data_IF_400113489476
#
_entry.id   IF_400113489476
#
_cell.length_a   1.000
_cell.length_b   1.000
_cell.length_c   1.000
_cell.angle_alpha   90.00
_cell.angle_beta   90.00
_cell.angle_gamma   90.00
#
_symmetry.space_group_name_H-M   'P 1'
#
loop_
_entity.id
_entity.type
_entity.pdbx_description
1 polymer ?
#
# COMPACT_ATOMS: atom_id res chain seq x y z
N UNK A 1 51.96 35.11 -21.08
CA UNK A 1 51.50 34.27 -21.27
C UNK A 1 51.24 33.29 -20.13
N UNK A 2 50.53 33.82 -19.38
CA UNK A 2 49.02 33.33 -18.70
C UNK A 2 48.31 34.25 -17.89
N UNK A 3 47.37 33.34 -17.50
CA UNK A 3 46.17 33.99 -17.54
C UNK A 3 44.83 34.34 -17.74
N UNK A 4 44.33 33.56 -18.52
CA UNK A 4 42.86 33.47 -18.82
C UNK A 4 41.90 32.38 -19.21
N UNK A 5 42.18 31.54 -18.04
CA UNK A 5 41.20 30.26 -17.91
C UNK A 5 40.76 30.17 -16.85
N UNK A 6 40.22 30.79 -16.38
CA UNK A 6 39.17 30.32 -14.64
C UNK A 6 37.52 31.28 -14.88
N UNK A 7 37.17 31.73 -15.26
CA UNK A 7 35.80 32.12 -15.75
C UNK A 7 34.68 31.42 -16.68
N UNK A 8 34.33 30.38 -16.66
CA UNK A 8 33.26 29.76 -17.33
C UNK A 8 32.60 29.01 -16.49
N UNK A 9 33.23 28.26 -14.97
CA UNK A 9 32.48 27.05 -14.19
C UNK A 9 31.27 27.40 -13.42
N UNK A 10 31.39 28.80 -13.25
CA UNK A 10 30.17 29.16 -12.51
C UNK A 10 28.67 29.64 -12.70
N UNK A 11 28.44 29.33 -13.75
CA UNK A 11 26.82 30.06 -14.01
C UNK A 11 26.41 28.51 -14.08
N UNK A 12 26.71 27.51 -14.48
CA UNK A 12 25.54 26.03 -14.89
C UNK A 12 25.41 25.38 -13.30
N UNK A 13 25.87 26.36 -11.94
CA UNK A 13 25.54 25.64 -10.51
C UNK A 13 23.93 26.29 -10.53
N UNK A 14 23.24 27.08 -11.42
CA UNK A 14 22.13 27.98 -10.96
C UNK A 14 20.80 27.50 -11.07
N UNK A 15 20.64 26.66 -11.99
CA UNK A 15 19.50 26.35 -13.00
C UNK A 15 19.71 25.02 -12.20
N UNK A 16 20.04 24.41 -11.57
CA UNK A 16 19.60 23.36 -10.53
C UNK A 16 18.49 23.26 -9.61
N UNK A 17 18.73 24.57 -8.94
CA UNK A 17 18.13 24.53 -7.99
C UNK A 17 16.50 24.96 -7.50
N UNK A 18 15.91 25.11 -9.01
CA UNK A 18 14.08 25.53 -8.57
C UNK A 18 13.24 24.82 -8.89
N UNK A 19 13.59 23.06 -8.96
CA UNK A 19 12.64 21.93 -9.67
C UNK A 19 12.22 21.34 -7.90
N UNK A 20 13.07 21.16 -7.02
CA UNK A 20 13.01 20.54 -5.74
C UNK A 20 12.28 20.88 -5.10
N UNK A 21 11.03 21.48 -4.95
CA UNK A 21 9.94 22.06 -3.94
C UNK A 21 8.65 21.83 -4.15
N UNK A 22 8.38 20.73 -5.06
CA UNK A 22 6.79 20.46 -5.76
C UNK A 22 6.13 19.02 -5.00
N UNK A 23 6.84 18.53 -4.33
CA UNK A 23 6.43 17.38 -3.67
C UNK A 23 6.03 17.06 -2.23
N UNK A 24 6.14 17.81 -1.81
CA UNK A 24 5.70 17.81 -0.06
C UNK A 24 4.37 16.96 -0.08
N UNK A 25 4.39 15.51 -0.22
CA UNK A 25 3.64 14.48 0.20
C UNK A 25 3.51 14.04 1.56
N UNK A 26 2.47 15.10 1.97
CA UNK A 26 2.21 14.54 3.50
C UNK A 26 1.69 12.98 3.57
N UNK A 27 2.62 12.19 3.89
CA UNK A 27 2.06 10.57 4.24
C UNK A 27 0.88 10.97 5.44
N UNK A 28 -0.45 10.03 5.32
CA UNK A 28 -1.32 10.75 5.98
C UNK A 28 -0.72 9.39 7.11
N UNK A 29 -1.09 9.32 8.23
CA UNK A 29 -0.76 8.71 9.63
C UNK A 29 -1.98 7.89 10.04
N UNK A 30 -2.59 7.51 9.16
CA UNK A 30 -3.77 6.76 9.35
C UNK A 30 -3.80 5.11 8.23
N UNK A 31 -3.31 4.07 8.59
CA UNK A 31 -2.87 3.07 7.88
C UNK A 31 -4.97 2.71 7.94
N UNK A 32 -4.77 2.36 6.81
CA UNK A 32 -6.52 2.57 6.01
C UNK A 32 -6.98 0.73 7.07
N UNK A 33 -7.53 0.53 8.19
CA UNK A 33 -8.52 -0.56 8.42
C UNK A 33 -9.73 -0.60 7.67
N UNK A 34 -9.59 -1.67 7.02
CA UNK A 34 -11.04 -1.50 6.30
C UNK A 34 -12.09 -1.67 7.48
N UNK A 35 -13.04 -0.69 7.44
CA UNK A 35 -14.22 -0.48 8.09
C UNK A 35 -14.76 -1.95 7.37
N UNK A 36 -15.48 -2.89 8.64
CA UNK A 36 -16.27 -3.99 8.36
C UNK A 36 -17.62 -3.72 7.38
N UNK A 37 -18.14 -4.06 6.70
CA UNK A 37 -19.16 -4.12 5.86
C UNK A 37 -19.92 -3.57 6.82
N UNK A 38 -21.08 -2.49 6.19
CA UNK A 38 -22.28 -2.13 7.04
C UNK A 38 -23.11 -3.11 6.38
N UNK A 39 -23.39 -4.14 7.89
CA UNK A 39 -24.24 -5.04 7.79
C UNK A 39 -25.38 -4.09 7.94
N UNK A 40 -26.55 -4.47 6.79
CA UNK A 40 -28.03 -4.36 6.95
C UNK A 40 -28.53 -3.55 7.74
N UNK A 41 -28.31 -1.48 7.65
CA UNK A 41 -29.50 -0.72 7.68
C UNK A 41 -30.66 -1.39 7.28
N UNK A 42 -31.61 -2.16 8.40
CA UNK A 42 -33.09 -1.85 8.60
C UNK A 42 -33.72 -0.75 7.68
N UNK A 43 -34.35 -0.39 6.42
CA UNK A 43 -35.62 0.49 6.27
C UNK A 43 -36.39 0.38 7.25
N UNK A 44 -36.33 1.64 7.77
CA UNK A 44 -37.32 2.35 8.98
C UNK A 44 -38.07 1.96 7.84
N UNK A 45 -39.75 1.52 8.04
CA UNK A 45 -41.28 1.89 7.20
C UNK A 45 -41.95 3.07 7.09
N UNK A 46 -41.93 3.48 5.88
CA UNK A 46 -43.00 4.86 5.57
C UNK A 46 -43.81 5.04 6.74
N UNK A 47 -43.91 5.90 7.86
CA UNK A 47 -45.54 5.99 8.46
C UNK A 47 -46.13 6.72 6.93
N UNK A 48 -47.56 6.66 7.05
CA UNK A 48 -48.41 7.22 6.37
C UNK A 48 -49.99 6.74 7.11
N UNK A 49 -50.64 8.10 7.89
CA UNK A 49 -51.98 8.65 8.30
C UNK A 49 -52.29 7.23 9.07
N UNK A 50 -53.05 7.56 10.27
CA UNK A 50 -54.41 8.21 11.13
C UNK A 50 -55.14 6.17 10.77
N UNK A 51 -55.49 5.62 11.97
CA UNK A 51 -56.67 5.51 12.67
C UNK A 51 -56.71 5.29 14.14
N UNK A 52 -57.62 6.00 15.22
CA UNK A 52 -57.73 5.62 16.65
C UNK A 52 -58.24 4.26 16.28
N UNK A 53 -57.80 3.58 17.33
CA UNK A 53 -58.54 2.63 18.44
C UNK A 53 -57.82 2.95 19.70
N UNK A 54 -58.39 3.02 20.79
CA UNK A 54 -58.47 3.25 21.69
C UNK A 54 -58.56 2.05 22.97
N UNK A 55 -57.51 1.05 22.80
CA UNK A 55 -57.53 -0.27 24.11
C UNK A 55 -56.59 0.02 24.88
N UNK A 56 -57.32 -0.11 25.95
CA UNK A 56 -56.93 -0.73 27.25
C UNK A 56 -55.75 -0.55 27.88
N UNK A 57 -55.11 -0.33 29.37
CA UNK A 57 -53.93 -0.28 29.34
C UNK A 57 -53.81 -1.85 30.26
N UNK A 58 -52.65 -2.60 29.69
CA UNK A 58 -52.12 -3.80 30.31
C UNK A 58 -50.99 -3.34 31.34
N UNK A 59 -50.79 -4.00 32.64
CA UNK A 59 -49.77 -3.61 33.79
C UNK A 59 -48.78 -4.07 33.07
N UNK A 60 -47.68 -3.91 32.79
CA UNK A 60 -45.94 -3.96 32.40
C UNK A 60 -46.06 -5.47 33.42
N UNK A 61 -45.69 -6.80 33.03
CA UNK A 61 -44.93 -7.45 33.77
C UNK A 61 -43.75 -7.61 34.52
N UNK A 62 -43.44 -7.40 35.94
CA UNK A 62 -42.79 -7.48 36.81
C UNK A 62 -41.35 -8.27 36.27
N UNK A 63 -40.48 -7.58 35.44
CA UNK A 63 -39.27 -8.35 35.07
C UNK A 63 -38.47 -9.52 36.36
N UNK A 64 -38.76 -10.17 36.29
CA UNK A 64 -38.56 -11.43 37.05
C UNK A 64 -36.71 -11.05 36.69
N UNK A 65 -35.87 -10.81 37.94
CA UNK A 65 -34.39 -10.77 37.13
C UNK A 65 -33.47 -12.12 37.50
N UNK A 66 -33.66 -12.96 36.61
CA UNK A 66 -33.62 -13.83 36.16
C UNK A 66 -31.87 -14.24 36.54
N UNK A 67 -31.28 -12.95 36.60
CA UNK A 67 -29.95 -12.97 37.29
C UNK A 67 -29.67 -13.30 38.91
N UNK A 68 -31.09 -13.59 39.60
CA UNK A 68 -31.11 -13.57 40.74
C UNK A 68 -31.18 -14.86 41.41
N UNK A 69 -32.11 -15.61 40.69
CA UNK A 69 -32.36 -16.64 40.83
C UNK A 69 -31.13 -18.18 40.01
N UNK A 70 -30.30 -17.38 39.21
CA UNK A 70 -29.13 -18.35 39.00
C UNK A 70 -27.82 -18.02 40.07
N UNK A 71 -27.76 -17.24 40.84
CA UNK A 71 -26.86 -17.22 41.75
C UNK A 71 -27.03 -17.66 43.23
N UNK A 72 -28.38 -18.49 43.02
CA UNK A 72 -28.03 -19.01 44.28
C UNK A 72 -28.22 -20.92 44.67
N UNK A 73 -28.01 -21.29 43.37
CA UNK A 73 -27.11 -22.58 43.60
C UNK A 73 -26.21 -22.91 43.62
N UNK A 74 -25.58 -22.33 45.19
CA UNK A 74 -24.46 -23.05 45.68
C UNK A 74 -24.58 -24.17 45.12
N UNK A 75 -23.88 -24.64 44.00
CA UNK A 75 -23.35 -26.15 43.44
C UNK A 75 -22.26 -26.55 44.06
N UNK A 76 -21.83 -27.68 44.89
CA UNK A 76 -21.52 -28.37 45.76
C UNK A 76 -20.22 -28.76 45.03
N UNK A 77 -19.39 -28.28 45.08
CA UNK A 77 -18.23 -28.78 43.68
C UNK A 77 -17.43 -29.75 43.84
N UNK A 78 -18.33 -30.39 44.72
CA UNK A 78 -17.92 -32.37 44.62
C UNK A 78 -18.83 -32.75 43.74
N UNK A 79 -20.43 -32.29 43.64
CA UNK A 79 -20.38 -32.87 42.73
C UNK A 79 -20.53 -32.33 41.13
N UNK A 80 -19.88 -31.63 41.14
CA UNK A 80 -19.67 -31.17 39.20
C UNK A 80 -18.15 -32.42 38.75
N UNK A 81 -17.31 -32.80 39.99
CA UNK A 81 -16.34 -33.75 39.42
C UNK A 81 -16.72 -34.92 39.33
N UNK A 82 -18.04 -35.56 39.97
CA UNK A 82 -18.44 -36.63 39.86
C UNK A 82 -19.28 -36.97 38.49
N UNK A 83 -19.55 -36.12 37.68
CA UNK A 83 -20.53 -36.15 36.64
C UNK A 83 -19.27 -35.83 35.75
N UNK A 84 -18.31 -35.50 35.84
CA UNK A 84 -17.36 -34.73 34.96
C UNK A 84 -16.76 -36.57 33.69
N UNK A 85 -16.67 -36.45 32.43
CA UNK A 85 -16.81 -37.05 31.95
C UNK A 85 -15.19 -38.23 32.52
N UNK A 86 -14.32 -37.59 32.67
CA UNK A 86 -13.23 -38.18 32.81
C UNK A 86 -12.95 -38.12 34.94
N UNK A 87 -13.94 -38.57 35.42
CA UNK A 87 -13.96 -38.51 36.89
C UNK A 87 -12.87 -39.95 37.16
N UNK A 88 -13.04 -41.04 36.49
CA UNK A 88 -11.65 -42.27 36.85
C UNK A 88 -10.00 -41.12 36.87
N UNK A 89 -9.81 -40.62 35.72
CA UNK A 89 -8.48 -40.05 35.58
C UNK A 89 -8.13 -39.14 36.79
N UNK A 90 -9.71 -38.71 37.07
CA UNK A 90 -9.24 -37.13 37.90
C UNK A 90 -9.12 -37.87 39.51
N UNK A 91 -9.35 -39.34 39.59
CA UNK A 91 -9.34 -39.89 41.30
C UNK A 91 -7.83 -40.89 41.11
N UNK A 92 -7.75 -41.48 40.01
CA UNK A 92 -6.53 -42.09 39.35
C UNK A 92 -5.36 -40.45 39.85
N UNK A 93 -5.40 -39.74 39.13
CA UNK A 93 -4.24 -38.70 39.26
C UNK A 93 -4.52 -38.11 40.93
N UNK A 94 -5.19 -38.23 41.20
CA UNK A 94 -5.67 -37.73 42.65
C UNK A 94 -4.67 -38.54 44.03
N UNK A 95 -4.71 -39.86 43.46
CA UNK A 95 -4.50 -41.20 44.32
C UNK A 95 -3.01 -41.38 44.15
N UNK A 96 -2.35 -40.84 43.28
CA UNK A 96 -1.23 -40.76 42.55
C UNK A 96 -0.09 -40.00 43.29
N UNK A 97 -0.69 -38.66 42.93
CA UNK A 97 -0.10 -37.61 43.76
C UNK A 97 -0.43 -37.89 45.07
N UNK A 98 -1.33 -38.13 45.83
CA UNK A 98 -0.94 -38.44 47.30
C UNK A 98 -0.14 -39.41 47.72
N UNK A 99 0.27 -40.20 47.05
CA UNK A 99 1.68 -41.55 46.74
C UNK A 99 2.78 -40.97 46.99
N UNK A 100 2.85 -40.01 46.26
CA UNK A 100 3.94 -38.97 45.73
C UNK A 100 4.34 -38.97 44.65
N UNK A 101 3.84 -39.72 43.78
CA UNK A 101 3.94 -39.80 42.40
C UNK A 101 4.62 -39.20 41.18
N UNK A 102 4.91 -38.99 40.10
CA UNK A 102 5.35 -37.86 39.44
C UNK A 102 3.81 -37.60 38.47
N UNK A 103 4.07 -36.50 38.40
CA UNK A 103 2.55 -36.37 37.18
C UNK A 103 2.92 -36.33 35.82
N UNK A 104 2.45 -37.34 35.38
CA UNK A 104 2.84 -37.53 33.50
C UNK A 104 1.36 -36.89 32.65
N UNK A 105 0.50 -36.31 33.26
CA UNK A 105 -0.56 -35.97 32.45
C UNK A 105 -0.57 -34.57 32.54
N UNK A 106 -0.57 -33.67 30.87
CA UNK A 106 -0.22 -32.60 31.12
C UNK A 106 -1.54 -32.15 29.86
N UNK A 107 -2.74 -32.31 30.83
CA UNK A 107 -4.02 -31.57 30.49
C UNK A 107 -4.33 -30.40 31.64
N UNK A 108 -4.09 -29.16 31.26
CA UNK A 108 -4.59 -27.88 32.07
C UNK A 108 -5.48 -28.17 32.74
N UNK A 109 -6.23 -28.63 32.36
CA UNK A 109 -8.03 -28.65 33.11
C UNK A 109 -8.23 -29.84 33.75
N UNK A 110 -7.66 -31.05 33.29
CA UNK A 110 -7.62 -31.94 34.01
C UNK A 110 -7.00 -31.83 35.48
N UNK A 111 -6.03 -31.32 35.10
CA UNK A 111 -5.05 -30.85 36.38
C UNK A 111 -5.72 -29.76 37.59
N UNK A 112 -6.33 -29.28 36.85
CA UNK A 112 -7.58 -28.17 37.65
C UNK A 112 -8.80 -28.94 38.56
N UNK A 113 -9.24 -29.93 38.01
CA UNK A 113 -10.14 -30.06 38.41
C UNK A 113 -9.79 -31.48 39.57
N UNK A 114 -8.32 -31.51 39.25
CA UNK A 114 -7.53 -32.72 40.88
C UNK A 114 -7.35 -31.92 41.97
N UNK A 115 -6.90 -30.29 41.36
CA UNK A 115 -6.47 -29.36 42.44
C UNK A 115 -7.83 -29.49 43.15
N UNK A 116 -8.92 -28.99 42.86
CA UNK A 116 -10.35 -28.95 43.46
C UNK A 116 -10.63 -29.86 44.06
N UNK A 117 -10.60 -31.26 43.70
CA UNK A 117 -10.86 -32.50 44.67
C UNK A 117 -9.67 -32.64 45.68
N UNK A 118 -8.61 -32.28 45.09
CA UNK A 118 -7.46 -32.44 46.85
C UNK A 118 -7.95 -30.85 47.64
N UNK A 119 -8.77 -30.18 46.87
CA UNK A 119 -8.92 -29.00 48.09
C UNK A 119 -10.00 -29.23 49.12
N UNK A 120 -11.35 -30.01 48.32
CA UNK A 120 -12.38 -30.98 49.05
C UNK A 120 -12.32 -31.54 50.24
N UNK A 121 -10.89 -32.58 49.92
CA UNK A 121 -10.05 -33.22 50.67
C UNK A 121 -9.76 -33.21 51.89
N UNK A 122 -8.97 -31.68 51.46
CA UNK A 122 -8.41 -31.27 53.09
C UNK A 122 -9.10 -30.36 53.76
N UNK A 123 -9.98 -30.01 52.89
CA UNK A 123 -11.44 -29.67 53.80
C UNK A 123 -12.11 -30.41 54.75
N UNK A 124 -12.25 -31.74 54.48
CA UNK A 124 -12.88 -32.75 55.11
C UNK A 124 -11.77 -33.54 56.40
N UNK A 125 -10.26 -33.22 55.81
CA UNK A 125 -9.21 -33.33 56.88
C UNK A 125 -9.20 -32.41 58.09
N UNK A 126 -9.61 -31.35 57.28
CA UNK A 126 -9.27 -29.89 58.40
C UNK A 126 -10.96 -29.91 59.79
N UNK A 127 -11.81 -30.36 58.92
CA UNK A 127 -12.93 -30.67 59.81
C UNK A 127 -12.60 -31.93 60.95
N UNK A 128 -12.34 -32.79 60.73
CA UNK A 128 -11.96 -33.99 61.48
C UNK A 128 -10.88 -33.61 62.08
N UNK A 129 -10.10 -32.62 62.28
CA UNK A 129 -9.08 -32.50 63.56
C UNK A 129 -7.58 -32.90 63.07
N UNK A 130 -7.63 -33.83 61.32
CA UNK A 130 -6.43 -34.52 61.25
C UNK A 130 -5.08 -33.33 60.44
N UNK A 131 -4.87 -32.71 61.06
CA UNK A 131 -3.78 -31.28 61.01
C UNK A 131 -2.54 -31.83 59.76
N UNK A 132 -2.40 -32.92 60.42
CA UNK A 132 -1.41 -33.58 59.48
C UNK A 132 -0.97 -34.03 58.10
N UNK A 133 -2.22 -34.82 58.00
CA UNK A 133 -2.48 -35.08 56.87
C UNK A 133 -3.02 -34.33 55.74
N UNK A 134 -3.63 -33.08 56.59
CA UNK A 134 -4.02 -32.02 55.82
C UNK A 134 -2.74 -30.62 55.32
N UNK A 135 -1.98 -31.23 55.93
CA UNK A 135 -0.88 -30.24 55.89
C UNK A 135 -0.05 -31.08 54.49
N UNK A 136 0.14 -32.45 54.28
CA UNK A 136 0.17 -33.43 53.56
C UNK A 136 -0.02 -33.08 51.60
N UNK A 137 -1.65 -32.62 52.25
CA UNK A 137 -2.41 -32.83 51.28
C UNK A 137 -2.11 -30.97 50.48
N UNK A 138 -2.34 -30.49 51.39
CA UNK A 138 -2.06 -29.24 51.07
C UNK A 138 -0.36 -29.14 50.06
N UNK A 139 0.59 -30.02 50.40
CA UNK A 139 1.92 -29.55 49.69
C UNK A 139 1.33 -30.33 48.27
N UNK A 140 0.74 -31.50 47.87
CA UNK A 140 0.56 -32.05 47.42
C UNK A 140 -0.74 -31.17 46.23
N UNK A 141 -1.42 -30.46 46.66
CA UNK A 141 -2.55 -28.87 45.51
C UNK A 141 -1.12 -28.36 45.00
N UNK A 142 -0.33 -27.97 45.94
CA UNK A 142 1.02 -26.87 45.42
C UNK A 142 1.74 -27.32 44.46
N UNK A 143 2.15 -28.71 44.46
CA UNK A 143 2.41 -29.51 43.46
C UNK A 143 1.42 -30.01 42.07
N UNK A 144 0.64 -29.85 42.47
CA UNK A 144 -0.71 -30.02 41.06
C UNK A 144 -0.62 -28.68 40.40
N UNK A 145 -0.63 -28.06 41.59
CA UNK A 145 -0.95 -26.27 41.03
C UNK A 145 0.62 -25.86 40.02
N UNK A 146 1.56 -26.47 40.30
CA UNK A 146 2.79 -26.09 39.94
C UNK A 146 2.47 -26.84 38.48
N UNK A 147 2.55 -28.25 38.73
CA UNK A 147 2.24 -29.08 37.22
C UNK A 147 1.14 -28.34 36.27
N UNK A 148 0.43 -28.51 36.88
CA UNK A 148 -0.87 -26.96 36.46
C UNK A 148 -0.51 -26.09 35.18
N UNK A 149 0.18 -25.01 36.24
CA UNK A 149 0.39 -23.86 35.45
C UNK A 149 1.93 -24.58 34.45
N UNK A 150 2.44 -25.45 34.12
CA UNK A 150 3.49 -25.65 33.72
C UNK A 150 3.18 -26.16 31.88
N UNK A 151 1.86 -27.04 32.20
CA UNK A 151 0.89 -27.56 31.23
C UNK A 151 0.35 -26.33 30.70
N UNK A 152 -0.22 -25.58 31.32
CA UNK A 152 -0.50 -24.32 30.80
C UNK A 152 0.43 -23.36 30.26
N UNK A 153 1.70 -22.91 30.23
CA UNK A 153 2.13 -22.51 29.85
C UNK A 153 2.80 -23.22 28.28
N UNK A 154 2.85 -24.34 28.48
CA UNK A 154 3.23 -25.18 27.23
C UNK A 154 1.96 -25.04 26.42
N UNK A 155 0.70 -25.68 26.60
CA UNK A 155 -0.51 -25.25 26.12
C UNK A 155 -0.47 -23.74 25.20
N UNK A 156 -0.10 -23.03 25.85
CA UNK A 156 0.31 -20.97 25.67
C UNK A 156 0.93 -21.15 24.46
N UNK A 157 2.32 -21.74 24.81
CA UNK A 157 3.61 -21.78 23.69
C UNK A 157 3.26 -22.58 22.24
N UNK A 158 2.34 -23.68 22.43
CA UNK A 158 2.08 -24.56 21.33
C UNK A 158 0.82 -23.41 20.30
N UNK A 159 -0.25 -22.93 20.95
CA UNK A 159 -0.82 -22.32 20.14
C UNK A 159 -0.22 -20.97 19.88
N UNK A 160 0.65 -20.82 20.68
CA UNK A 160 1.25 -19.19 19.61
C UNK A 160 2.19 -19.60 18.32
N UNK A 161 3.01 -20.82 18.83
CA UNK A 161 3.50 -21.45 17.29
C UNK A 161 2.79 -22.10 16.59
N UNK A 162 1.83 -22.50 16.17
CA UNK A 162 0.77 -22.83 15.55
C UNK A 162 -0.06 -21.07 14.90
N UNK A 163 -0.34 -20.35 15.31
CA UNK A 163 -0.59 -19.32 15.32
C UNK A 163 0.34 -18.07 14.07
N UNK A 164 1.53 -18.08 14.94
CA UNK A 164 2.78 -18.07 14.05
C UNK A 164 3.31 -18.98 12.49
N UNK A 165 3.25 -20.11 12.60
CA UNK A 165 3.28 -20.89 11.18
C UNK A 165 2.10 -20.50 10.24
N UNK A 166 0.47 -19.90 10.77
CA UNK A 166 0.11 -19.99 9.82
C UNK A 166 0.22 -18.11 9.58
N UNK A 167 0.47 -17.64 10.47
CA UNK A 167 0.87 -16.22 9.45
C UNK A 167 1.76 -16.37 8.70
N UNK A 168 2.77 -16.88 9.03
CA UNK A 168 4.03 -17.17 8.19
C UNK A 168 3.75 -17.67 6.38
N UNK A 169 2.43 -18.86 6.77
CA UNK A 169 2.30 -18.95 5.58
C UNK A 169 1.02 -18.37 4.60
N UNK A 170 0.51 -17.45 4.78
CA UNK A 170 -0.08 -16.16 4.43
C UNK A 170 0.52 -15.35 3.77
N UNK A 171 1.66 -15.15 4.65
CA UNK A 171 2.85 -13.92 4.16
C UNK A 171 3.91 -14.63 3.07
N UNK A 172 3.45 -15.75 3.02
CA UNK A 172 4.40 -16.52 1.89
C UNK A 172 3.45 -16.51 0.77
N UNK A 173 1.90 -16.52 1.19
CA UNK A 173 1.13 -16.64 -0.50
C UNK A 173 0.25 -14.84 -0.35
N UNK A 174 1.15 -14.15 0.16
CA UNK A 174 0.62 -12.66 -0.68
C UNK A 174 1.97 -12.38 -0.91
N UNK A 175 3.02 -12.61 -0.59
CA UNK A 175 4.55 -12.95 -1.13
C UNK A 175 4.00 -13.00 -2.89
N UNK A 176 3.51 -14.47 -3.15
CA UNK A 176 3.31 -15.11 -4.57
C UNK A 176 2.14 -14.63 -4.91
N UNK A 177 1.48 -14.26 -4.47
CA UNK A 177 0.38 -12.91 -5.14
C UNK A 177 1.21 -11.60 -5.79
N UNK A 178 1.65 -10.96 -4.94
CA UNK A 178 2.32 -9.92 -5.05
C UNK A 178 3.15 -9.92 -6.42
N UNK A 179 3.94 -11.05 -6.41
CA UNK A 179 4.89 -11.44 -7.63
C UNK A 179 3.82 -11.31 -8.86
N UNK A 180 3.14 -12.38 -8.84
CA UNK A 180 2.44 -12.45 -9.99
C UNK A 180 1.58 -11.33 -10.30
N UNK A 181 1.13 -10.51 -9.40
CA UNK A 181 0.53 -9.43 -9.89
C UNK A 181 1.42 -8.05 -10.36
N UNK A 182 2.56 -8.29 -9.75
CA UNK A 182 3.51 -7.42 -10.81
C UNK A 182 3.96 -7.75 -12.47
N UNK A 183 4.33 -9.24 -12.16
CA UNK A 183 4.27 -9.29 -13.17
C UNK A 183 3.08 -9.25 -14.50
N UNK A 184 2.22 -9.40 -14.11
CA UNK A 184 0.86 -9.33 -14.54
C UNK A 184 1.20 -7.91 -15.39
N UNK A 185 1.23 -7.23 -14.55
CA UNK A 185 0.83 -5.82 -14.66
C UNK A 185 2.17 -5.34 -15.81
N UNK A 186 3.42 -5.85 -15.51
CA UNK A 186 4.55 -5.68 -16.72
C UNK A 186 4.12 -6.11 -17.82
N UNK A 187 3.17 -7.43 -18.35
CA UNK A 187 2.88 -7.79 -19.56
C UNK A 187 1.99 -7.09 -19.76
N UNK A 188 1.13 -6.31 -19.23
CA UNK A 188 -0.22 -5.58 -19.82
C UNK A 188 0.19 -3.92 -20.30
N UNK A 189 1.31 -3.83 -19.73
CA UNK A 189 2.35 -2.62 -20.01
C UNK A 189 2.96 -3.11 -21.36
N UNK A 190 3.86 -3.90 -21.51
CA UNK A 190 4.22 -4.36 -22.59
C UNK A 190 3.65 -4.89 -23.87
N UNK A 191 2.39 -5.33 -23.76
CA UNK A 191 1.78 -5.16 -24.44
C UNK A 191 0.77 -3.98 -25.28
N UNK A 192 0.57 -3.46 -23.85
CA UNK A 192 0.05 -1.57 -24.52
C UNK A 192 0.82 -0.78 -24.93
N UNK A 193 1.83 -0.51 -25.06
CA UNK A 193 3.04 -0.27 -25.50
C UNK A 193 3.53 -0.46 -27.20
N UNK A 194 3.62 -2.15 -26.84
CA UNK A 194 3.56 -2.57 -28.44
C UNK A 194 2.76 -1.84 -29.65
N UNK A 195 1.05 -1.77 -29.03
CA UNK A 195 0.32 -1.26 -29.96
C UNK A 195 0.50 0.05 -30.26
N UNK A 196 1.14 0.98 -29.13
CA UNK A 196 1.52 2.09 -29.70
C UNK A 196 2.58 2.41 -30.32
N UNK A 197 3.77 1.71 -30.22
CA UNK A 197 4.51 1.57 -31.25
C UNK A 197 4.37 1.50 -32.42
N UNK A 198 3.25 0.32 -32.78
CA UNK A 198 2.87 -0.13 -34.11
C UNK A 198 1.70 1.23 -34.98
N UNK A 199 1.09 1.74 -33.58
CA UNK A 199 0.00 2.75 -34.30
C UNK A 199 1.06 3.54 -34.81
N UNK A 200 2.43 4.31 -33.72
CA UNK A 200 3.05 5.81 -33.99
C UNK A 200 3.75 5.02 -35.56
N UNK A 201 4.11 3.97 -35.78
CA UNK A 201 4.90 3.36 -36.96
C UNK A 201 3.96 3.67 -38.43
N UNK A 202 2.85 3.05 -37.99
CA UNK A 202 1.91 3.11 -39.06
C UNK A 202 1.10 5.01 -39.30
N UNK A 203 1.40 5.46 -38.69
CA UNK A 203 1.16 7.28 -38.53
C UNK A 203 2.64 7.41 -39.10
N UNK A 204 3.22 7.67 -38.82
CA UNK A 204 4.90 7.44 -39.16
C UNK A 204 4.96 7.50 -40.96
N UNK A 205 4.39 6.09 -41.09
CA UNK A 205 4.25 5.56 -42.82
C UNK A 205 3.77 6.60 -43.67
N UNK A 206 2.52 7.05 -43.27
CA UNK A 206 1.18 7.60 -43.81
C UNK A 206 2.15 9.24 -43.89
N UNK A 207 2.71 9.75 -42.94
CA UNK A 207 3.54 11.28 -43.09
C UNK A 207 4.44 11.35 -44.28
N UNK A 208 5.10 9.82 -43.99
CA UNK A 208 6.00 9.77 -44.98
C UNK A 208 5.37 9.86 -46.52
N UNK A 209 4.25 9.23 -46.55
CA UNK A 209 3.72 9.01 -48.26
C UNK A 209 3.11 10.28 -48.97
N UNK A 210 2.50 11.19 -47.44
CA UNK A 210 2.23 12.45 -47.77
C UNK A 210 2.87 13.34 -47.96
N UNK A 211 4.07 13.77 -47.16
CA UNK A 211 4.97 14.29 -47.54
C UNK A 211 5.63 14.27 -49.19
N UNK A 212 5.89 13.19 -49.70
CA UNK A 212 6.18 12.66 -50.67
C UNK A 212 5.18 13.27 -52.13
N UNK A 213 3.38 12.89 -51.72
CA UNK A 213 3.10 13.25 -52.35
C UNK A 213 2.77 15.00 -52.36
N UNK A 214 2.95 15.35 -51.16
CA UNK A 214 2.82 17.11 -51.34
C UNK A 214 4.01 17.66 -52.27
N UNK A 215 5.51 17.16 -52.30
CA UNK A 215 6.55 17.46 -53.05
C UNK A 215 6.32 17.21 -54.23
N UNK A 216 5.65 15.90 -54.70
CA UNK A 216 5.61 15.81 -56.32
C UNK A 216 4.31 16.19 -56.58
N UNK A 217 3.64 16.81 -55.68
CA UNK A 217 2.27 18.10 -56.39
C UNK A 217 2.99 19.36 -57.43
N UNK A 218 1.29 18.98 -58.27
CA UNK A 218 2.18 20.47 -59.02
C UNK A 218 1.83 21.47 -58.66
N UNK A 219 1.29 21.91 -57.46
CA UNK A 219 1.64 23.57 -57.02
C UNK A 219 3.33 23.40 -56.12
N UNK A 220 3.48 22.27 -55.65
CA UNK A 220 5.25 22.27 -55.11
C UNK A 220 6.25 22.76 -56.46
N UNK A 221 5.84 22.20 -57.16
CA UNK A 221 6.78 21.73 -58.55
C UNK A 221 6.47 22.98 -59.18
N UNK A 222 5.41 23.86 -59.14
CA UNK A 222 5.32 25.84 -59.79
C UNK A 222 6.04 26.11 -58.73
N UNK A 223 6.25 26.34 -57.29
CA UNK A 223 7.19 27.28 -56.76
C UNK A 223 8.72 27.31 -57.03
N UNK A 224 8.95 26.09 -57.86
CA UNK A 224 10.77 25.65 -58.13
C UNK A 224 10.58 26.28 -59.84
N UNK A 225 9.75 26.17 -60.86
CA UNK A 225 9.46 26.67 -61.88
C UNK A 225 9.57 28.04 -62.41
N UNK A 226 9.79 28.90 -61.61
CA UNK A 226 9.70 30.84 -62.02
C UNK A 226 11.06 30.69 -63.00
N UNK A 227 10.85 31.74 -63.87
CA UNK A 227 11.96 31.98 -64.55
C UNK A 227 12.81 33.42 -63.90
N UNK A 228 13.88 33.40 -63.52
CA UNK A 228 14.20 34.75 -63.61
C UNK A 228 13.98 36.16 -64.36
N UNK A 229 14.44 37.08 -63.68
CA UNK A 229 13.73 38.18 -64.58
C UNK A 229 14.77 38.89 -66.06
N UNK A 230 15.62 38.56 -65.41
CA UNK A 230 16.51 38.60 -67.19
C UNK A 230 16.30 37.04 -68.16
N UNK A 231 15.86 36.16 -67.70
CA UNK A 231 15.41 34.92 -69.00
C UNK A 231 14.20 35.73 -69.10
N UNK A 232 13.90 36.24 -68.73
CA UNK A 232 12.02 36.92 -68.72
C UNK A 232 11.71 38.06 -70.10
N UNK A 233 13.42 39.03 -69.43
CA UNK A 233 13.42 39.90 -70.10
C UNK A 233 13.87 39.57 -71.75
N UNK A 234 15.05 38.72 -71.76
CA UNK A 234 16.22 37.59 -72.79
C UNK A 234 14.31 37.17 -73.63
N UNK A 235 13.37 36.92 -73.50
CA UNK A 235 12.30 35.89 -73.96
C UNK A 235 11.70 37.12 -74.33
N UNK A 236 11.34 37.91 -73.62
CA UNK A 236 10.65 39.54 -74.56
C UNK A 236 11.55 40.03 -75.25
N UNK A 237 12.58 40.35 -75.34
CA UNK A 237 13.35 40.82 -76.17
C UNK A 237 13.16 40.24 -77.49
N UNK A 238 13.49 39.00 -77.25
CA UNK A 238 13.16 37.68 -78.64
C UNK A 238 12.22 38.45 -79.57
N UNK A 239 10.47 38.23 -78.46
CA UNK A 239 9.49 38.96 -79.37
C UNK A 239 9.29 39.76 -79.67
N UNK A 240 9.92 41.00 -79.14
CA UNK A 240 9.69 42.19 -79.96
C UNK A 240 11.01 42.08 -80.96
N UNK A 241 11.70 41.43 -81.53
CA UNK A 241 13.04 41.41 -82.18
C UNK A 241 12.64 40.54 -83.43
N UNK A 242 11.48 39.66 -83.31
CA UNK A 242 10.47 38.36 -83.92
C UNK A 242 9.73 39.42 -84.87
N UNK A 243 8.66 40.51 -84.01
CA UNK A 243 7.84 41.52 -84.56
C UNK A 243 8.16 42.62 -85.21
N UNK A 244 9.87 43.12 -84.94
CA UNK A 244 10.66 43.76 -86.10
C UNK A 244 11.13 43.10 -87.07
N UNK A 245 11.40 42.07 -87.47
CA UNK A 245 11.82 41.37 -88.95
C UNK A 245 13.36 40.87 -88.52
N UNK A 246 14.12 41.56 -87.32
CA UNK A 246 15.26 41.37 -87.38
C UNK A 246 15.33 40.05 -86.75
N UNK A 247 15.34 38.73 -87.65
CA UNK A 247 15.82 37.66 -87.61
C UNK A 247 17.04 37.19 -86.72
N UNK A 248 18.15 37.76 -87.42
CA UNK A 248 19.49 37.34 -87.09
C UNK A 248 20.07 37.72 -85.59
N UNK A 249 19.50 39.12 -84.93
CA UNK A 249 20.12 39.46 -83.93
C UNK A 249 18.37 38.56 -82.95
N UNK A 250 17.60 38.26 -83.27
CA UNK A 250 16.41 37.40 -82.44
C UNK A 250 17.04 35.97 -82.57
N UNK A 251 17.60 35.17 -83.23
CA UNK A 251 18.13 33.76 -83.34
C UNK A 251 19.48 34.14 -82.25
N UNK A 252 20.27 34.76 -82.08
CA UNK A 252 21.60 35.47 -81.03
C UNK A 252 20.60 35.53 -79.69
N UNK A 253 19.89 36.33 -79.46
CA UNK A 253 19.18 36.10 -78.18
C UNK A 253 18.20 34.85 -78.06
N UNK A 254 17.44 34.09 -79.22
CA UNK A 254 16.94 32.68 -78.57
C UNK A 254 18.05 32.00 -78.22
N UNK A 255 19.00 31.69 -78.89
CA UNK A 255 20.03 30.97 -78.60
C UNK A 255 20.72 31.35 -77.26
N UNK A 256 21.03 32.75 -76.73
CA UNK A 256 21.24 32.79 -75.36
C UNK A 256 19.89 33.13 -74.26
N UNK A 257 18.82 32.55 -74.55
CA UNK A 257 17.40 32.28 -73.74
C UNK A 257 17.83 30.86 -73.57
N UNK A 258 17.86 30.27 -74.44
CA UNK A 258 17.68 28.79 -74.65
C UNK A 258 18.97 28.24 -73.37
N UNK A 259 19.98 28.83 -73.52
CA UNK A 259 21.26 28.04 -72.95
C UNK A 259 21.02 28.57 -70.92
N UNK A 260 20.39 29.98 -71.11
CA UNK A 260 19.98 30.72 -69.82
C UNK A 260 18.68 29.83 -69.20
N UNK A 261 18.06 29.55 -69.47
CA UNK A 261 16.93 28.42 -69.56
C UNK A 261 17.90 27.02 -68.90
N UNK A 262 18.30 26.60 -69.39
CA UNK A 262 19.10 24.82 -69.26
C UNK A 262 19.70 25.55 -67.88
N UNK A 263 20.12 26.62 -67.87
CA UNK A 263 20.75 26.54 -66.46
C UNK A 263 20.41 26.84 -65.19
N UNK A 264 19.23 27.54 -65.09
CA UNK A 264 18.43 28.12 -64.39
C UNK A 264 17.70 27.05 -63.90
N UNK A 265 16.64 26.40 -64.94
CA UNK A 265 16.40 24.62 -64.71
C UNK A 265 17.06 23.60 -63.98
N UNK A 266 18.28 23.63 -64.25
CA UNK A 266 19.16 22.86 -63.59
C UNK A 266 19.66 23.54 -61.80
N UNK A 267 19.84 24.61 -61.87
CA UNK A 267 19.66 25.38 -60.64
C UNK A 267 18.57 25.39 -59.36
N UNK A 268 17.60 25.46 -60.39
CA UNK A 268 15.99 25.39 -59.93
C UNK A 268 15.69 23.79 -59.37
N UNK A 269 16.00 22.83 -60.03
CA UNK A 269 16.26 21.47 -59.97
C UNK A 269 16.93 21.15 -58.59
N UNK A 270 18.07 21.45 -58.89
CA UNK A 270 19.60 20.92 -57.55
C UNK A 270 18.66 21.35 -56.36
N UNK A 271 17.76 22.63 -56.18
CA UNK A 271 17.50 23.88 -54.84
C UNK A 271 16.19 23.15 -54.73
N UNK A 272 15.52 22.57 -55.32
CA UNK A 272 13.97 21.87 -54.94
C UNK A 272 14.68 19.99 -54.43
N UNK A 273 15.70 19.30 -54.83
CA UNK A 273 16.06 18.41 -54.13
C UNK A 273 16.78 18.74 -53.22
N UNK A 274 17.52 19.69 -52.75
CA UNK A 274 18.24 19.83 -51.76
C UNK A 274 17.29 20.69 -50.93
N UNK A 275 16.21 21.54 -50.53
CA UNK A 275 15.14 21.31 -49.95
C UNK A 275 14.12 20.38 -49.72
N UNK A 276 13.90 19.16 -50.37
CA UNK A 276 13.46 18.40 -50.00
C UNK A 276 13.97 17.14 -49.03
N UNK A 277 15.46 16.98 -49.43
CA UNK A 277 16.42 16.56 -48.80
C UNK A 277 16.37 17.06 -46.93
N UNK A 278 16.32 18.51 -46.76
CA UNK A 278 15.96 19.34 -45.66
C UNK A 278 15.31 18.74 -45.12
N UNK A 279 13.71 19.06 -45.26
CA UNK A 279 12.48 18.53 -44.71
C UNK A 279 12.22 17.43 -44.64
N UNK A 280 12.44 16.15 -45.59
CA UNK A 280 12.98 15.09 -44.95
C UNK A 280 13.40 14.86 -43.32
N UNK A 281 14.58 15.22 -43.72
CA UNK A 281 15.72 15.07 -42.46
C UNK A 281 15.00 15.52 -41.48
N UNK A 282 14.41 16.80 -41.47
CA UNK A 282 13.21 17.03 -40.47
C UNK A 282 12.11 16.41 -39.94
N UNK A 283 11.65 15.70 -40.74
CA UNK A 283 10.37 15.17 -40.71
C UNK A 283 11.39 13.17 -40.10
N UNK A 284 11.82 13.30 -40.77
CA UNK A 284 12.46 12.16 -39.69
C UNK A 284 13.64 12.30 -38.42
N UNK A 285 14.09 13.41 -38.24
CA UNK A 285 14.32 13.94 -36.78
C UNK A 285 13.29 14.18 -35.97
N UNK A 286 12.04 14.67 -36.13
CA UNK A 286 10.58 14.52 -35.35
C UNK A 286 10.27 13.10 -35.14
N UNK A 287 10.24 12.36 -35.84
CA UNK A 287 9.67 10.96 -35.94
C UNK A 287 11.39 9.76 -34.78
N UNK A 288 12.28 10.16 -34.92
CA UNK A 288 13.11 9.56 -34.19
C UNK A 288 12.77 10.01 -32.55
N UNK A 289 12.27 11.48 -32.43
CA UNK A 289 12.40 12.25 -31.41
C UNK A 289 10.79 11.71 -30.75
N UNK A 290 9.77 11.55 -31.24
CA UNK A 290 8.60 10.60 -31.24
C UNK A 290 8.99 9.26 -30.61
N UNK A 291 9.38 8.14 -31.16
CA UNK A 291 10.26 7.22 -30.66
C UNK A 291 11.22 7.46 -29.90
N UNK A 292 11.94 7.99 -29.25
CA UNK A 292 12.74 8.04 -27.94
C UNK A 292 11.55 8.81 -26.70
N UNK A 293 10.85 9.65 -26.48
CA UNK A 293 9.41 10.13 -25.61
C UNK A 293 9.03 8.80 -25.62
N UNK A 294 8.37 7.81 -26.84
CA UNK A 294 7.80 6.66 -26.21
C UNK A 294 8.19 6.01 -25.18
N UNK A 295 9.36 5.71 -25.67
CA UNK A 295 10.41 4.94 -25.09
C UNK A 295 10.74 5.32 -23.57
N UNK A 296 10.81 6.36 -23.16
CA UNK A 296 11.12 6.71 -22.02
C UNK A 296 10.12 6.93 -21.23
N UNK A 297 8.73 7.30 -21.72
CA UNK A 297 7.59 7.29 -20.95
C UNK A 297 7.50 5.38 -20.77
N UNK A 298 7.78 4.90 -21.48
CA UNK A 298 8.00 3.31 -21.16
C UNK A 298 8.36 3.18 -19.90
N UNK A 299 9.44 3.27 -20.15
CA UNK A 299 10.54 3.23 -18.82
C UNK A 299 10.21 3.82 -17.44
N UNK A 300 9.63 5.16 -17.89
CA UNK A 300 8.74 5.26 -16.68
C UNK A 300 8.32 4.69 -16.01
N UNK A 301 7.11 4.24 -16.59
CA UNK A 301 5.89 3.40 -15.97
C UNK A 301 6.70 2.38 -15.39
N UNK A 302 7.35 1.84 -15.78
CA UNK A 302 8.79 0.22 -15.70
C UNK A 302 8.98 0.51 -13.88
N UNK A 303 9.68 1.77 -14.03
CA UNK A 303 10.14 2.17 -12.91
C UNK A 303 9.24 2.52 -11.61
N UNK A 304 8.10 3.17 -12.52
CA UNK A 304 6.91 3.44 -10.97
C UNK A 304 6.74 1.76 -10.78
N UNK A 305 5.81 1.12 -11.65
CA UNK A 305 5.70 -0.50 -11.35
C UNK A 305 7.06 -1.08 -10.16
N UNK A 306 7.91 -0.96 -10.17
CA UNK A 306 8.83 -1.61 -9.80
C UNK A 306 9.25 -1.30 -8.38
N UNK A 307 9.12 0.38 -8.21
CA UNK A 307 9.09 1.09 -7.10
C UNK A 307 7.85 0.47 -5.86
N UNK A 308 7.22 0.12 -6.61
CA UNK A 308 6.21 0.04 -6.05
C UNK A 308 6.05 -1.95 -5.29
N UNK A 309 6.48 -2.62 -6.50
CA UNK A 309 6.85 -3.31 -5.60
C UNK A 309 7.93 -3.80 -4.84
N UNK A 310 8.69 -2.68 -4.80
CA UNK A 310 9.97 -2.57 -3.63
C UNK A 310 9.24 -2.41 -2.57
N UNK A 311 8.60 -1.71 -2.60
CA UNK A 311 7.67 -1.06 -1.12
C UNK A 311 7.13 -2.19 -0.56
N UNK A 312 6.39 -3.02 -1.68
CA UNK A 312 5.29 -4.13 -1.11
C UNK A 312 6.42 -5.48 -0.68
N UNK A 313 7.32 -5.63 -1.13
CA UNK A 313 8.08 -6.50 -0.73
C UNK A 313 9.03 -6.10 0.48
N UNK A 314 9.17 -4.70 0.91
CA UNK A 314 9.71 -4.13 2.20
C UNK A 314 8.39 -4.72 3.15
N UNK A 315 7.64 -4.13 2.69
CA UNK A 315 6.19 -4.74 3.70
C UNK A 315 6.33 -5.91 3.89
N UNK A 316 6.32 -7.10 3.35
CA UNK A 316 6.63 -8.15 3.69
C UNK A 316 7.47 -8.84 4.37
N UNK A 317 8.44 -8.23 3.64
CA UNK A 317 9.73 -8.22 4.82
C UNK A 317 9.99 -8.06 5.62
N UNK A 318 9.29 -6.96 6.80
CA UNK A 318 8.95 -6.42 8.10
C UNK A 318 8.05 -6.98 8.64
N UNK A 319 6.82 -7.71 7.95
CA UNK A 319 6.21 -9.04 8.90
C UNK A 319 6.54 -10.20 8.92
N UNK A 320 7.64 -10.90 7.73
CA UNK A 320 8.51 -11.96 8.11
C UNK A 320 9.51 -11.62 9.44
N UNK A 321 10.04 -10.53 9.49
CA UNK A 321 10.94 -10.32 10.50
C UNK A 321 10.56 -10.17 11.95
N UNK A 322 9.03 -9.60 11.95
CA UNK A 322 7.91 -9.70 13.19
C UNK A 322 7.95 -10.93 13.41
N UNK A 323 7.16 -11.78 12.34
CA UNK A 323 6.68 -13.31 12.86
C UNK A 323 8.25 -13.97 13.24
N UNK A 324 9.50 -13.50 12.60
CA UNK A 324 10.99 -14.36 13.17
C UNK A 324 10.72 -13.66 14.97
N UNK A 325 10.90 -12.55 14.96
CA UNK A 325 10.71 -12.13 16.16
C UNK A 325 9.95 -12.68 17.35
N UNK A 326 8.98 -12.64 16.85
CA UNK A 326 7.09 -13.22 17.79
C UNK A 326 7.54 -15.00 17.84
N UNK A 327 8.55 -15.91 16.88
CA UNK A 327 8.65 -16.95 16.79
C UNK A 327 9.89 -17.03 18.24
N UNK A 328 10.52 -16.42 17.94
CA UNK A 328 11.71 -16.12 18.85
C UNK A 328 11.58 -15.99 20.35
N UNK A 329 10.04 -15.41 20.56
CA UNK A 329 9.33 -15.18 21.54
C UNK A 329 8.56 -16.71 22.63
N UNK A 330 8.25 -16.79 21.03
CA UNK A 330 7.28 -17.84 21.69
C UNK A 330 8.16 -19.37 21.82
N UNK A 331 9.39 -20.00 21.21
CA UNK A 331 10.26 -20.71 21.61
C UNK A 331 10.37 -20.99 23.51
N UNK A 332 10.10 -19.40 23.97
CA UNK A 332 10.74 -19.62 25.18
C UNK A 332 9.38 -19.09 26.05
N UNK A 333 9.09 -20.68 26.84
CA UNK A 333 7.46 -20.52 27.39
C UNK A 333 7.14 -19.69 28.82
N UNK A 334 8.31 -19.75 29.06
CA UNK A 334 8.34 -18.50 30.38
C UNK A 334 8.32 -17.34 29.96
N UNK A 335 9.39 -16.65 28.74
CA UNK A 335 9.17 -15.24 28.53
C UNK A 335 7.72 -15.12 27.97
N UNK A 336 6.84 -16.20 26.99
CA UNK A 336 5.61 -15.95 26.46
C UNK A 336 4.99 -15.46 27.74
N UNK A 337 4.88 -16.82 28.66
CA UNK A 337 3.96 -16.31 29.49
C UNK A 337 3.60 -15.13 30.03
N UNK A 338 5.07 -14.47 30.67
CA UNK A 338 5.17 -13.30 31.02
C UNK A 338 4.94 -12.20 30.40
N UNK A 339 4.70 -12.30 29.27
CA UNK A 339 4.31 -11.18 27.81
C UNK A 339 2.77 -11.18 28.09
N UNK A 340 2.50 -12.34 27.94
CA UNK A 340 0.82 -12.64 27.95
C UNK A 340 0.10 -12.21 29.24
N UNK A 341 0.70 -12.88 30.31
CA UNK A 341 -0.24 -12.40 31.65
C UNK A 341 0.68 -11.12 32.64
N UNK A 342 1.45 -9.79 31.87
CA UNK A 342 1.77 -9.15 32.06
C UNK A 342 0.62 -8.67 32.96
N UNK A 343 -0.40 -8.15 32.51
CA UNK A 343 -1.86 -7.31 32.61
C UNK A 343 -2.18 -8.17 33.51
N UNK A 344 -2.39 -9.57 34.14
CA UNK A 344 -2.68 -10.16 34.43
C UNK A 344 -2.86 -9.96 36.54
N UNK A 345 -1.40 -9.11 36.84
CA UNK A 345 -0.77 -9.14 37.77
C UNK A 345 -2.36 -7.88 38.40
N UNK A 346 -2.41 -7.14 37.81
CA UNK A 346 -3.34 -6.24 38.19
C UNK A 346 -5.01 -6.30 38.23
N UNK A 347 -5.26 -7.67 37.81
CA UNK A 347 -6.68 -7.95 37.31
C UNK A 347 -6.95 -9.36 38.29
N UNK A 348 -6.60 -9.30 39.57
CA UNK A 348 -7.14 -10.16 40.61
C UNK A 348 -8.10 -9.47 40.65
N UNK A 349 -9.34 -10.05 40.66
CA UNK A 349 -11.06 -9.43 41.14
C UNK A 349 -10.49 -9.47 42.67
N UNK A 350 -10.08 -9.07 43.56
CA UNK A 350 -10.05 -8.72 44.75
C UNK A 350 -11.60 -9.29 45.78
N UNK A 351 -12.06 -10.20 44.88
CA UNK A 351 -13.45 -10.72 45.50
C UNK A 351 -13.20 -10.51 46.88
N UNK A 352 -13.81 -10.65 48.08
CA UNK A 352 -13.45 -10.53 49.30
C UNK A 352 -12.85 -10.03 50.08
N UNK A 353 -12.18 -8.80 50.38
CA UNK A 353 -11.93 -7.79 51.24
C UNK A 353 -12.59 -6.80 51.81
N UNK A 354 -14.25 -6.96 51.99
CA UNK A 354 -15.28 -6.03 52.29
C UNK A 354 -14.78 -4.50 53.91
N UNK A 355 -14.70 -3.27 53.54
CA UNK A 355 -14.57 -2.77 54.34
C UNK A 355 -13.31 -2.15 53.94
N UNK A 356 -13.14 -0.90 53.09
CA UNK A 356 -12.52 0.41 52.88
C UNK A 356 -12.88 1.08 51.64
N UNK A 357 -14.56 2.04 51.62
CA UNK A 357 -14.30 2.98 51.08
C UNK A 357 -13.63 3.85 51.01
N UNK A 358 -12.85 3.91 50.25
CA UNK A 358 -11.69 4.78 49.32
C UNK A 358 -13.03 5.67 49.05
N UNK A 359 -13.24 6.92 49.07
CA UNK A 359 -13.89 7.53 48.31
C UNK A 359 -13.35 8.55 47.14
N UNK A 360 -14.09 8.29 46.13
CA UNK A 360 -12.96 8.73 44.79
C UNK A 360 -13.10 10.32 45.23
N UNK A 361 -11.67 11.13 46.07
CA UNK A 361 -11.38 12.36 45.47
C UNK A 361 -10.55 12.69 43.90
N UNK A 362 -11.37 12.93 43.31
CA UNK A 362 -10.68 14.10 42.26
C UNK A 362 -10.14 13.59 40.91
N UNK A 363 -11.18 13.42 40.54
CA UNK A 363 -10.88 13.68 38.68
C UNK A 363 -9.71 14.92 38.53
N UNK A 364 -8.48 15.09 38.96
CA UNK A 364 -7.47 16.02 39.21
C UNK A 364 -7.62 16.46 37.45
N UNK A 365 -8.07 17.45 37.07
CA UNK A 365 -8.01 18.01 36.08
C UNK A 365 -6.92 17.91 35.29
N UNK A 366 -6.46 17.25 34.48
CA UNK A 366 -5.40 17.89 34.08
C UNK A 366 -5.01 18.90 33.16
N UNK A 367 -3.96 19.83 33.63
CA UNK A 367 -3.97 21.02 33.35
C UNK A 367 -4.17 21.29 31.90
N UNK A 368 -5.02 21.94 31.31
CA UNK A 368 -5.14 22.48 29.84
C UNK A 368 -3.38 23.05 29.41
N UNK A 369 -2.71 22.15 28.68
CA UNK A 369 -1.79 22.66 27.76
C UNK A 369 -1.44 23.85 27.46
N UNK A 370 -0.59 24.78 28.55
CA UNK A 370 -0.47 26.12 27.73
C UNK A 370 0.09 25.73 26.40
N UNK A 371 -0.18 26.41 25.60
CA UNK A 371 -0.13 26.73 24.14
C UNK A 371 0.98 27.81 24.08
N UNK A 372 2.33 27.42 23.93
CA UNK A 372 2.96 28.58 23.93
C UNK A 372 2.67 29.66 22.87
N UNK A 373 1.93 30.85 22.97
CA UNK A 373 1.78 31.99 22.26
C UNK A 373 2.74 32.55 21.68
N UNK A 374 2.94 32.04 19.79
CA UNK A 374 4.54 32.23 19.38
C UNK A 374 3.45 33.70 18.98
N UNK A 375 5.03 34.88 18.54
CA UNK A 375 4.63 36.26 18.04
C UNK A 375 4.30 36.07 16.83
N UNK A 376 3.57 36.50 16.46
CA UNK A 376 2.95 36.97 15.11
C UNK A 376 4.18 37.30 14.35
N UNK A 377 4.35 36.92 12.90
CA UNK A 377 4.90 36.96 12.32
C UNK A 377 5.14 38.17 11.46
N UNK A 378 6.08 39.04 11.69
CA UNK A 378 6.35 40.43 11.09
C UNK A 378 6.16 40.43 9.72
N UNK A 379 5.23 40.33 8.66
CA UNK A 379 5.49 40.62 7.35
C UNK A 379 6.09 41.91 7.43
N UNK A 380 7.14 41.99 6.69
CA UNK A 380 8.43 42.74 6.20
C UNK A 380 7.28 43.41 5.06
N UNK A 381 6.47 44.83 4.97
CA UNK A 381 6.30 45.27 3.94
C UNK A 381 6.88 45.92 2.86
N UNK A 382 7.05 45.58 1.66
CA UNK A 382 7.77 45.57 0.55
C UNK A 382 7.41 47.08 0.68
N UNK A 383 7.85 48.28 1.10
CA UNK A 383 7.48 49.13 0.63
C UNK A 383 8.69 50.06 0.63
N UNK A 384 9.07 50.77 -0.73
CA UNK A 384 10.38 51.28 -1.29
C UNK A 384 11.58 50.68 -0.92
N UNK A 385 12.14 50.55 -2.28
CA UNK A 385 12.65 51.44 -3.47
C UNK A 385 12.69 51.07 -4.32
#
# INVERSE_FOLDING_TARGET
MENQANTQSSQVSQVFQTQREVYNIRVPQNPYTPRPPISYRKQEPIVNSNTDTRIESAHAPRRINYATILQQRKRNPANDILIHEKSNDIQRITTQVLMGDQIDEMDPQLLGLVALNLQNRRKHLETKGQFKDSIHVQQCIDKVREAQLEANKLAAQRYALIDIDLRKSFTDTDSTINEHVYEADLAKLDVRYKKLEEELKNRQLKELEEHDLEWNSEAKTRQYSHLSSNLQNLRDMHTKLVKAKRYEEANIVENEANIKEDAEMRANMAKRDSDYQRSYDQLLEKHRKEIEQLKEAKQSKVNLLTRKSEINDQIIENRRRMLRFNEDIAMDKEKLWKLRHRTDRYNIPVADLQGASSEHKGITQVPKCKMLKLPPLVTKSMTGY
#
